data_IF_761226634161
#
_entry.id   IF_761226634161
#
_cell.length_a   1.000
_cell.length_b   1.000
_cell.length_c   1.000
_cell.angle_alpha   90.00
_cell.angle_beta   90.00
_cell.angle_gamma   90.00
#
_symmetry.space_group_name_H-M   'P 1'
#
loop_
_entity.id
_entity.type
_entity.pdbx_description
1 polymer ?
#
# COMPACT_ATOMS: atom_id res chain seq x y z
N UNK A 1 -5.42 -24.41 31.09
CA UNK A 1 -5.34 -23.11 31.80
C UNK A 1 -4.24 -21.96 30.42
N UNK A 2 -4.91 -21.55 29.81
CA UNK A 2 -4.02 -20.57 29.37
C UNK A 2 -4.01 -19.07 30.45
N UNK A 3 -2.78 -19.01 30.37
CA UNK A 3 -2.64 -17.38 31.32
C UNK A 3 -3.30 -16.55 29.89
N UNK A 4 -4.21 -15.31 30.06
CA UNK A 4 -4.69 -14.79 29.32
C UNK A 4 -3.70 -13.16 29.78
N UNK A 5 -2.60 -13.65 29.45
CA UNK A 5 -1.66 -11.88 29.47
C UNK A 5 -2.81 -10.86 28.97
N UNK A 6 -2.84 -9.98 29.86
CA UNK A 6 -3.09 -8.40 29.38
C UNK A 6 -2.51 -8.37 28.73
N UNK A 7 -2.24 -8.18 27.40
CA UNK A 7 -1.51 -7.26 26.66
C UNK A 7 -1.79 -5.80 26.49
N UNK A 8 -0.88 -5.37 27.31
CA UNK A 8 -0.60 -4.15 27.26
C UNK A 8 -1.11 -3.14 26.41
N UNK A 9 -1.62 -1.92 26.36
CA UNK A 9 -1.84 -1.39 25.38
C UNK A 9 -1.11 -1.05 24.93
N UNK A 10 0.34 -0.79 24.92
CA UNK A 10 1.53 -0.63 24.15
C UNK A 10 1.92 -1.87 23.43
N UNK A 11 1.69 -2.77 23.97
CA UNK A 11 2.07 -3.91 22.57
C UNK A 11 1.06 -4.03 21.13
N UNK A 12 -0.64 -3.86 21.46
CA UNK A 12 -1.20 -3.52 20.81
C UNK A 12 -0.96 -2.64 20.16
N UNK A 13 -0.27 -1.33 20.01
CA UNK A 13 -0.64 -0.21 19.46
C UNK A 13 1.13 -0.57 18.66
N UNK A 14 2.15 -1.08 19.31
CA UNK A 14 2.90 -1.30 18.41
C UNK A 14 2.52 -2.64 17.41
N UNK A 15 1.77 -3.38 17.28
CA UNK A 15 1.23 -4.67 16.90
C UNK A 15 0.34 -3.93 15.69
N UNK A 16 -0.61 -2.69 16.04
CA UNK A 16 -0.96 -2.04 14.44
C UNK A 16 0.36 -1.65 14.08
N UNK A 17 1.22 -0.83 14.38
CA UNK A 17 2.09 -0.11 13.74
C UNK A 17 2.64 -1.03 12.61
N UNK A 18 3.33 -2.45 13.38
CA UNK A 18 3.46 -3.06 12.71
C UNK A 18 2.44 -4.09 11.20
N UNK A 19 1.66 -3.98 11.56
CA UNK A 19 0.63 -4.69 10.80
C UNK A 19 0.69 -3.37 9.33
N UNK A 20 0.47 -2.28 9.31
CA UNK A 20 0.41 -0.93 8.92
C UNK A 20 1.53 -0.47 8.04
N UNK A 21 2.63 -1.25 8.82
CA UNK A 21 3.88 -0.90 7.80
C UNK A 21 4.05 0.93 8.19
N UNK A 22 4.11 1.07 9.62
CA UNK A 22 4.30 2.75 9.65
C UNK A 22 5.28 3.14 8.95
N UNK A 23 6.92 2.76 8.81
CA UNK A 23 7.83 3.44 8.45
C UNK A 23 7.58 3.79 6.80
N UNK A 24 7.02 2.53 5.93
CA UNK A 24 6.29 2.59 4.93
C UNK A 24 5.51 4.20 4.61
N UNK A 25 4.70 4.35 5.56
CA UNK A 25 3.69 5.36 5.59
C UNK A 25 4.32 6.54 5.48
N UNK A 26 5.53 6.71 6.48
CA UNK A 26 6.20 7.96 6.62
C UNK A 26 6.71 8.17 5.74
N UNK A 27 7.11 7.57 5.01
CA UNK A 27 7.98 7.17 3.49
C UNK A 27 7.23 7.87 2.48
N UNK A 28 6.06 7.20 2.73
CA UNK A 28 5.05 7.58 1.45
C UNK A 28 4.86 9.04 1.44
N UNK A 29 4.52 9.71 2.56
CA UNK A 29 4.21 10.67 2.92
C UNK A 29 5.19 12.14 2.81
N UNK A 30 6.36 11.50 2.90
CA UNK A 30 7.48 12.84 2.83
C UNK A 30 7.60 12.96 1.14
N UNK A 31 6.99 11.44 0.11
CA UNK A 31 7.74 11.27 -1.19
C UNK A 31 6.42 12.14 -1.78
N UNK A 32 4.76 11.69 -1.55
CA UNK A 32 4.12 12.91 -1.80
C UNK A 32 3.84 14.32 -1.86
N UNK A 33 4.73 14.60 -0.43
CA UNK A 33 4.96 15.98 -0.57
C UNK A 33 6.22 16.83 -1.46
N UNK A 34 7.20 15.71 -1.55
CA UNK A 34 8.26 15.99 -2.60
C UNK A 34 8.26 15.95 -3.77
N UNK A 35 7.58 14.76 -4.75
CA UNK A 35 6.72 15.35 -5.54
C UNK A 35 5.80 16.08 -6.01
N UNK A 36 5.46 16.45 -4.76
CA UNK A 36 4.27 17.62 -4.86
C UNK A 36 4.82 19.30 -5.11
N UNK A 37 6.14 19.36 -4.62
CA UNK A 37 7.11 20.77 -4.42
C UNK A 37 7.40 20.38 -5.93
N UNK A 38 8.40 19.40 -5.82
CA UNK A 38 9.34 19.32 -7.47
C UNK A 38 9.02 18.80 -8.57
N UNK A 39 7.62 18.12 -8.88
CA UNK A 39 7.18 17.62 -10.03
C UNK A 39 5.97 18.39 -10.44
N UNK A 40 4.76 18.09 -9.51
CA UNK A 40 3.67 18.81 -9.50
C UNK A 40 4.05 20.54 -9.77
N UNK A 41 4.37 21.22 -8.81
CA UNK A 41 3.90 22.51 -8.67
C UNK A 41 5.63 23.17 -8.74
N UNK A 42 6.22 23.33 -9.52
CA UNK A 42 7.92 23.63 -9.66
C UNK A 42 8.16 25.25 -9.53
N UNK A 43 6.95 25.84 -9.63
CA UNK A 43 7.33 27.20 -9.88
C UNK A 43 6.00 27.78 -8.62
N UNK A 44 5.58 26.78 -7.06
CA UNK A 44 5.52 27.63 -6.44
C UNK A 44 6.09 27.86 -5.38
N UNK A 45 6.22 28.61 -4.45
CA UNK A 45 6.82 28.34 -3.16
C UNK A 45 6.70 27.19 -2.39
N UNK A 46 7.71 26.27 -1.78
CA UNK A 46 7.74 24.85 -0.86
C UNK A 46 6.62 25.48 -0.09
N UNK A 47 6.80 26.90 1.06
CA UNK A 47 5.93 26.98 2.30
C UNK A 47 4.38 27.04 1.67
N UNK A 48 3.85 27.58 0.51
CA UNK A 48 2.61 27.44 0.08
C UNK A 48 1.91 26.17 -0.43
N UNK A 49 2.89 24.80 -0.89
CA UNK A 49 2.70 23.83 -1.09
C UNK A 49 2.48 22.50 0.53
N UNK A 50 3.88 22.95 1.03
CA UNK A 50 3.47 22.38 2.43
C UNK A 50 2.30 22.61 3.30
N UNK A 51 1.74 23.79 3.17
CA UNK A 51 0.89 24.47 3.90
C UNK A 51 -0.27 24.46 3.24
N UNK A 52 -0.60 24.14 2.25
CA UNK A 52 -1.77 23.71 1.53
C UNK A 52 -2.91 22.38 2.00
N UNK A 53 -4.14 23.31 2.34
CA UNK A 53 -5.00 22.86 3.71
C UNK A 53 -5.13 21.00 2.55
N UNK A 54 -5.77 21.57 1.45
CA UNK A 54 -6.55 20.28 0.45
C UNK A 54 -5.65 19.51 0.05
N UNK A 55 -4.04 19.73 -0.15
CA UNK A 55 -2.79 18.96 -0.42
C UNK A 55 -2.77 17.90 0.88
N UNK A 56 -2.85 18.27 2.29
CA UNK A 56 -2.52 17.81 3.31
C UNK A 56 -3.90 16.79 3.31
N UNK A 57 -5.43 16.86 3.10
CA UNK A 57 -6.32 16.09 3.06
C UNK A 57 -5.77 15.00 1.68
N UNK A 58 -5.22 15.42 0.84
CA UNK A 58 -4.96 14.26 0.12
C UNK A 58 -4.10 13.26 0.58
N UNK A 59 -3.01 13.61 0.98
CA UNK A 59 -2.18 13.42 1.67
C UNK A 59 -2.83 12.33 2.83
N UNK A 60 -3.44 12.75 4.18
CA UNK A 60 -4.04 12.14 4.77
C UNK A 60 -5.38 11.20 4.57
N UNK A 61 -5.85 11.32 3.49
CA UNK A 61 -6.92 10.35 2.99
C UNK A 61 -5.68 9.36 2.79
N UNK A 62 -4.96 9.42 1.35
CA UNK A 62 -3.66 8.29 1.23
C UNK A 62 -3.41 7.73 1.75
N UNK A 63 -2.79 7.97 3.31
CA UNK A 63 -2.24 7.42 4.37
C UNK A 63 -3.16 6.44 5.43
N UNK A 64 -4.67 6.63 5.01
CA UNK A 64 -5.81 5.86 5.79
C UNK A 64 -6.11 5.04 4.76
N UNK A 65 -6.45 4.92 2.90
CA UNK A 65 -6.48 4.44 2.54
C UNK A 65 -5.26 3.05 2.46
N UNK A 66 -4.22 3.27 1.81
CA UNK A 66 -2.97 2.74 2.51
C UNK A 66 -2.34 1.95 3.67
N UNK A 67 -3.22 2.43 4.68
CA UNK A 67 -3.07 2.12 5.97
C UNK A 67 -4.14 0.91 6.41
N UNK A 68 -4.97 0.97 5.48
CA UNK A 68 -6.28 0.18 5.31
C UNK A 68 -5.84 -1.13 4.52
N UNK A 69 -5.65 -1.17 3.27
CA UNK A 69 -4.48 -1.88 2.32
C UNK A 69 -3.59 -2.56 3.37
N UNK A 70 -2.88 -2.14 3.94
CA UNK A 70 -1.68 -3.28 4.79
C UNK A 70 -2.65 -4.19 5.58
N UNK A 71 -3.37 -3.73 6.28
CA UNK A 71 -4.79 -4.33 6.95
C UNK A 71 -5.61 -5.58 6.24
N UNK A 72 -6.29 -5.39 5.35
CA UNK A 72 -6.70 -6.50 4.54
C UNK A 72 -5.65 -7.41 3.87
N UNK A 73 -4.33 -6.48 3.37
CA UNK A 73 -3.51 -7.94 3.03
C UNK A 73 -3.00 -8.60 4.18
N UNK A 74 -2.29 -7.87 5.02
CA UNK A 74 -2.15 -8.93 6.33
C UNK A 74 -3.37 -9.47 6.56
N UNK A 75 -4.64 -9.95 6.85
CA UNK A 75 -6.22 -10.65 6.81
C UNK A 75 -5.70 -11.92 5.69
N UNK A 76 -6.19 -11.54 4.68
CA UNK A 76 -5.57 -12.66 3.71
C UNK A 76 -4.25 -13.14 3.86
N UNK A 77 -3.15 -12.60 4.03
CA UNK A 77 -1.72 -13.23 4.13
C UNK A 77 -0.94 -13.85 5.46
N UNK A 78 -2.05 -14.39 6.19
CA UNK A 78 -1.95 -14.79 7.89
C UNK A 78 -1.02 -16.42 7.63
N UNK A 79 -1.38 -17.01 6.74
CA UNK A 79 -0.71 -18.84 6.41
C UNK A 79 0.54 -18.22 5.63
N UNK A 80 0.83 -17.38 4.60
CA UNK A 80 1.88 -17.25 4.19
C UNK A 80 2.95 -16.26 4.88
N UNK A 81 2.37 -14.99 5.66
CA UNK A 81 3.37 -14.50 6.94
C UNK A 81 3.94 -15.30 7.65
N UNK A 82 3.50 -16.38 8.20
CA UNK A 82 4.16 -16.72 9.51
C UNK A 82 4.87 -18.06 8.89
N UNK A 83 5.41 -18.55 7.61
CA UNK A 83 6.27 -18.88 6.76
C UNK A 83 7.39 -18.07 6.54
N UNK A 84 6.76 -17.07 6.04
CA UNK A 84 8.14 -16.05 5.73
C UNK A 84 8.40 -15.05 6.51
N UNK A 85 7.59 -14.69 7.62
CA UNK A 85 8.04 -13.41 8.18
C UNK A 85 7.48 -14.37 9.61
N UNK A 86 8.05 -15.23 10.42
CA UNK A 86 7.07 -15.87 12.31
C UNK A 86 7.41 -14.45 12.78
N UNK A 87 8.76 -14.18 13.22
CA UNK A 87 8.70 -13.09 14.23
C UNK A 87 7.99 -11.76 13.70
N UNK A 88 7.64 -11.29 12.89
CA UNK A 88 6.94 -10.46 12.36
C UNK A 88 5.27 -10.72 12.61
N UNK A 89 5.17 -11.75 12.37
CA UNK A 89 3.69 -12.71 11.74
C UNK A 89 3.21 -13.12 13.79
N UNK A 90 4.03 -13.20 14.48
CA UNK A 90 4.24 -13.20 16.13
C UNK A 90 3.40 -11.99 16.37
N UNK A 91 4.29 -11.05 16.37
CA UNK A 91 4.03 -9.81 16.78
C UNK A 91 2.43 -9.04 15.77
N UNK A 92 2.32 -9.11 14.53
CA UNK A 92 0.65 -8.67 14.16
C UNK A 92 -0.02 -9.67 14.82
N UNK A 93 -0.11 -10.52 15.20
CA UNK A 93 -1.41 -11.33 16.01
C UNK A 93 -1.49 -10.87 17.56
N UNK A 94 -0.79 -10.37 18.19
CA UNK A 94 -1.44 -9.56 19.22
C UNK A 94 -2.43 -9.21 19.26
N UNK A 95 -3.09 -8.35 17.79
CA UNK A 95 -4.43 -7.68 18.20
C UNK A 95 -5.15 -8.54 17.23
N UNK A 96 -6.43 -9.16 17.36
CA UNK A 96 -7.42 -10.11 16.73
C UNK A 96 -7.73 -9.65 15.47
N UNK A 97 -8.45 -10.29 14.60
CA UNK A 97 -8.30 -10.25 13.16
C UNK A 97 -9.93 -9.33 12.76
N UNK A 98 -10.66 -9.48 14.14
CA UNK A 98 -12.38 -8.89 13.72
C UNK A 98 -11.63 -7.24 14.31
N UNK A 99 -10.46 -6.94 14.96
CA UNK A 99 -10.42 -5.63 15.63
C UNK A 99 -9.49 -4.94 14.66
N UNK A 100 -9.03 -6.03 14.01
CA UNK A 100 -8.23 -5.52 12.47
C UNK A 100 -8.88 -5.15 11.48
N UNK A 101 -9.90 -5.63 11.27
CA UNK A 101 -10.88 -5.56 10.33
C UNK A 101 -11.91 -3.98 10.37
N UNK A 102 -12.41 -3.82 12.11
CA UNK A 102 -12.78 -2.96 12.08
C UNK A 102 -11.67 -1.91 12.03
N UNK A 103 -10.81 -1.80 12.23
CA UNK A 103 -10.17 -0.32 12.24
C UNK A 103 -9.36 -0.52 10.48
N UNK A 104 -10.03 -1.52 9.29
CA UNK A 104 -9.80 -1.60 8.38
C UNK A 104 -10.92 -0.24 7.97
N UNK A 105 -12.39 -0.67 8.53
CA UNK A 105 -13.62 -0.26 7.72
C UNK A 105 -13.19 1.14 8.23
N UNK A 106 -12.80 1.51 9.43
CA UNK A 106 -12.91 2.70 10.28
C UNK A 106 -11.85 3.53 9.37
N UNK A 107 -10.54 3.28 8.73
CA UNK A 107 -10.00 4.09 7.96
C UNK A 107 -10.46 4.17 6.43
N UNK A 108 -10.58 3.28 6.24
CA UNK A 108 -11.32 3.56 4.64
C UNK A 108 -12.40 4.39 4.55
N UNK A 109 -13.39 4.26 5.50
CA UNK A 109 -14.48 5.52 5.34
C UNK A 109 -13.93 7.11 5.71
N UNK A 110 -12.51 7.13 6.74
CA UNK A 110 -11.90 8.09 7.22
C UNK A 110 -11.56 8.95 5.63
N UNK A 111 -10.80 7.95 5.26
CA UNK A 111 -10.41 8.23 3.84
C UNK A 111 -11.06 8.40 2.51
N UNK A 112 -12.29 8.53 2.38
CA UNK A 112 -13.32 8.26 1.81
C UNK A 112 -13.88 9.87 2.17
N UNK A 113 -14.20 10.23 3.19
CA UNK A 113 -14.78 11.11 3.55
C UNK A 113 -13.37 12.39 3.56
N UNK A 114 -12.65 12.29 3.87
CA UNK A 114 -12.01 13.68 4.04
C UNK A 114 -11.49 13.65 2.54
N UNK A 115 -10.93 12.27 1.31
CA UNK A 115 -11.12 12.39 0.37
C UNK A 115 -12.42 13.68 -0.29
N UNK A 116 -13.60 13.50 -0.05
CA UNK A 116 -14.81 14.15 -0.65
C UNK A 116 -14.82 15.72 -0.02
N UNK A 117 -13.75 16.06 0.94
CA UNK A 117 -13.90 17.29 1.53
C UNK A 117 -13.18 18.01 0.48
N UNK A 118 -11.87 17.46 -0.31
CA UNK A 118 -11.24 17.93 -1.36
C UNK A 118 -12.18 17.94 -2.50
N UNK A 119 -12.38 17.12 -3.29
CA UNK A 119 -13.51 17.02 -4.42
C UNK A 119 -14.45 15.93 -4.31
N UNK A 120 -15.25 15.87 -5.02
CA UNK A 120 -15.92 14.26 -5.83
C UNK A 120 -15.64 13.59 -6.08
N UNK A 121 -14.67 14.41 -7.25
CA UNK A 121 -13.46 13.53 -8.28
C UNK A 121 -12.32 12.76 -6.96
N UNK A 122 -11.20 13.28 -5.81
CA UNK A 122 -11.08 12.83 -5.07
C UNK A 122 -11.94 11.79 -4.41
N UNK A 123 -12.52 11.83 -3.54
CA UNK A 123 -13.30 10.77 -2.96
C UNK A 123 -13.67 9.52 -4.58
N UNK A 124 -14.19 9.84 -5.54
CA UNK A 124 -14.37 8.59 -6.46
C UNK A 124 -12.88 7.93 -6.89
N UNK A 125 -11.62 8.52 -6.87
CA UNK A 125 -10.77 8.28 -7.07
C UNK A 125 -10.37 7.10 -5.30
N UNK A 126 -10.79 7.85 -4.21
CA UNK A 126 -10.34 6.85 -3.25
C UNK A 126 -11.20 5.92 -3.19
N UNK A 127 -12.41 5.72 -3.75
CA UNK A 127 -13.63 4.53 -3.30
C UNK A 127 -13.18 3.49 -4.32
N UNK A 128 -12.35 4.02 -5.69
CA UNK A 128 -12.05 2.90 -6.60
C UNK A 128 -10.95 2.35 -6.12
N UNK A 129 -9.46 2.93 -5.44
CA UNK A 129 -8.45 2.22 -5.11
C UNK A 129 -8.55 1.54 -3.28
N UNK A 130 -10.01 1.95 -2.60
CA UNK A 130 -9.49 0.87 -1.89
C UNK A 130 -10.55 0.11 -2.07
N UNK A 131 -11.44 -0.48 -3.33
CA UNK A 131 -12.24 -1.69 -3.88
C UNK A 131 -11.05 -2.10 -4.79
N UNK A 132 -10.16 -1.47 -5.20
CA UNK A 132 -8.69 -2.15 -5.95
C UNK A 132 -8.17 -2.72 -5.02
N UNK A 133 -7.39 -2.29 -4.13
CA UNK A 133 -6.86 -2.75 -3.01
C UNK A 133 -7.59 -4.38 -2.20
N UNK A 134 -8.82 -4.01 -2.23
CA UNK A 134 -9.69 -5.65 -1.52
C UNK A 134 -9.49 -5.96 -2.58
N UNK A 135 -9.92 -5.81 -4.10
CA UNK A 135 -9.93 -6.46 -4.79
C UNK A 135 -8.54 -7.75 -5.18
N UNK A 136 -7.85 -6.99 -5.14
CA UNK A 136 -6.02 -7.10 -4.95
C UNK A 136 -5.94 -8.38 -4.07
N UNK A 137 -5.95 -7.86 -3.60
CA UNK A 137 -5.86 -8.56 -1.92
C UNK A 137 -6.67 -10.27 -1.68
N UNK A 138 -7.84 -10.20 -2.32
CA UNK A 138 -8.88 -10.92 -2.08
C UNK A 138 -8.44 -12.15 -3.36
N UNK A 139 -8.73 -11.68 -4.50
CA UNK A 139 -8.42 -12.51 -5.71
C UNK A 139 -7.10 -12.40 -6.73
N UNK A 140 -6.48 -11.31 -6.82
CA UNK A 140 -5.63 -10.42 -8.02
C UNK A 140 -4.32 -11.59 -7.44
N UNK A 141 -4.16 -11.27 -6.82
CA UNK A 141 -2.62 -11.94 -6.17
C UNK A 141 -2.24 -12.97 -6.11
N UNK A 142 -3.12 -13.80 -6.72
CA UNK A 142 -3.35 -14.98 -6.49
C UNK A 142 -2.41 -15.47 -8.10
N UNK A 143 -2.90 -15.11 -8.94
CA UNK A 143 -2.61 -15.10 -10.25
C UNK A 143 -0.85 -14.75 -11.00
N UNK A 144 -0.09 -14.82 -11.51
CA UNK A 144 1.33 -14.09 -11.63
C UNK A 144 1.45 -13.05 -12.50
N UNK A 145 0.34 -12.92 -13.56
CA UNK A 145 0.71 -11.89 -14.65
C UNK A 145 -0.13 -10.41 -13.68
N UNK A 146 -1.58 -10.93 -13.22
CA UNK A 146 -2.54 -9.76 -12.91
C UNK A 146 -2.08 -9.65 -11.55
N UNK A 147 -1.27 -10.45 -10.58
CA UNK A 147 -0.81 -10.07 -9.51
C UNK A 147 0.20 -8.88 -9.43
N UNK A 148 1.32 -8.84 -10.51
CA UNK A 148 2.23 -8.51 -10.46
C UNK A 148 1.70 -7.17 -10.88
N UNK A 149 1.41 -6.81 -12.43
CA UNK A 149 0.72 -6.10 -12.69
C UNK A 149 -0.46 -4.55 -11.95
N UNK A 150 -1.06 -5.63 -11.37
CA UNK A 150 -2.26 -4.75 -10.03
C UNK A 150 -1.53 -4.58 -9.26
N UNK A 151 -0.27 -5.27 -8.21
CA UNK A 151 0.30 -4.81 -6.98
C UNK A 151 0.99 -3.50 -7.76
N UNK A 152 1.54 -3.74 -8.77
CA UNK A 152 2.52 -2.23 -9.32
C UNK A 152 1.40 -1.24 -9.56
N UNK A 153 0.66 -1.56 -9.99
CA UNK A 153 -0.40 -0.08 -10.31
C UNK A 153 -1.00 0.43 -8.83
N UNK A 154 -1.15 -0.37 -8.47
CA UNK A 154 -1.79 0.47 -6.85
C UNK A 154 -0.33 0.65 -5.70
N UNK A 155 0.11 0.03 -6.08
CA UNK A 155 1.42 0.51 -5.10
C UNK A 155 2.11 2.09 -6.33
N UNK A 156 1.77 2.48 -7.28
CA UNK A 156 1.63 3.87 -7.41
C UNK A 156 0.41 4.73 -7.74
N UNK A 157 -0.48 4.33 -7.70
CA UNK A 157 -1.55 4.96 -7.19
C UNK A 157 -1.35 6.69 -6.39
N UNK A 158 -0.93 6.67 -5.16
CA UNK A 158 -0.55 7.80 -4.70
C UNK A 158 0.24 8.62 -5.21
N UNK A 159 0.76 8.32 -6.55
CA UNK A 159 1.70 9.45 -7.30
C UNK A 159 0.64 9.72 -8.12
N UNK A 160 -0.37 8.98 -8.50
CA UNK A 160 -1.64 9.53 -9.45
C UNK A 160 -2.57 10.63 -8.77
N UNK A 161 -2.60 10.20 -7.74
CA UNK A 161 -4.13 10.97 -6.68
C UNK A 161 -3.14 12.75 -6.76
N UNK A 162 -2.08 12.78 -6.68
CA UNK A 162 -1.34 14.21 -6.51
C UNK A 162 -1.51 14.62 -7.95
N UNK A 163 -1.13 13.84 -9.40
CA UNK A 163 -1.47 14.34 -10.51
C UNK A 163 -2.92 15.10 -10.79
N UNK A 164 -3.71 13.96 -10.04
CA UNK A 164 -4.84 14.39 -9.90
C UNK A 164 -5.69 16.12 -9.56
N UNK A 165 -4.71 15.77 -8.07
CA UNK A 165 -5.06 17.17 -7.61
C UNK A 165 -4.28 18.67 -8.01
N UNK A 166 -3.14 18.50 -8.66
CA UNK A 166 -2.51 19.65 -9.13
C UNK A 166 -2.97 19.70 -10.72
N UNK A 167 -3.72 18.75 -11.55
CA UNK A 167 -3.64 18.83 -12.75
C UNK A 167 -2.83 19.62 -13.73
N UNK A 168 -1.82 18.68 -13.11
CA UNK A 168 -0.75 19.13 -14.64
C UNK A 168 -0.34 18.08 -15.31
N UNK A 169 -0.72 18.26 -16.66
CA UNK A 169 -0.82 16.93 -17.62
C UNK A 169 0.83 17.24 -18.81
N UNK A 170 1.65 17.61 -17.68
CA UNK A 170 2.70 17.73 -18.39
C UNK A 170 3.79 16.77 -18.70
N UNK A 171 3.87 16.10 -20.57
CA UNK A 171 5.08 15.03 -20.42
C UNK A 171 6.07 14.56 -20.03
N UNK A 172 6.77 15.39 -18.92
CA UNK A 172 7.83 14.91 -18.06
C UNK A 172 7.24 14.06 -16.72
N UNK A 173 5.80 14.53 -16.84
CA UNK A 173 5.32 13.81 -15.49
C UNK A 173 4.71 12.00 -15.58
N UNK A 174 4.80 12.13 -17.10
CA UNK A 174 4.55 10.88 -17.70
C UNK A 174 5.90 9.77 -17.75
N UNK A 175 6.68 10.60 -18.08
CA UNK A 175 8.03 9.91 -17.70
C UNK A 175 8.72 9.06 -16.93
N UNK A 176 8.42 10.24 -15.69
CA UNK A 176 8.68 9.67 -14.01
C UNK A 176 7.68 8.73 -14.09
N UNK A 177 6.49 8.79 -14.09
CA UNK A 177 5.07 7.95 -13.97
C UNK A 177 5.87 6.82 -14.29
N UNK A 178 5.70 6.62 -15.78
CA UNK A 178 6.08 5.24 -16.17
C UNK A 178 8.09 4.86 -15.84
N UNK A 179 8.73 5.70 -15.78
CA UNK A 179 9.96 5.01 -15.38
C UNK A 179 9.68 4.19 -13.55
N UNK A 180 8.51 5.40 -12.85
CA UNK A 180 8.45 4.68 -11.62
C UNK A 180 7.76 3.47 -11.45
N UNK A 181 6.74 2.88 -12.56
CA UNK A 181 6.23 2.08 -12.98
C UNK A 181 7.11 0.68 -12.79
N UNK A 182 8.10 0.54 -13.48
CA UNK A 182 8.92 0.11 -14.02
C UNK A 182 9.78 -0.67 -12.64
N UNK A 183 10.11 0.48 -11.94
CA UNK A 183 11.04 0.37 -10.62
C UNK A 183 10.54 -0.67 -9.50
N UNK A 184 9.02 -0.17 -9.54
CA UNK A 184 8.27 -0.94 -8.63
C UNK A 184 8.15 -2.19 -9.02
N UNK A 185 7.58 -2.23 -10.52
CA UNK A 185 7.38 -3.53 -10.89
C UNK A 185 8.62 -4.29 -10.79
N UNK A 186 10.01 -4.31 -10.77
CA UNK A 186 11.12 -4.82 -10.62
C UNK A 186 10.90 -5.30 -9.08
N UNK A 187 10.80 -3.87 -8.04
CA UNK A 187 10.61 -4.83 -6.62
C UNK A 187 10.05 -5.16 -6.35
N UNK A 188 9.05 -5.55 -7.41
CA UNK A 188 7.46 -6.95 -6.56
C UNK A 188 7.81 -8.02 -6.85
N UNK A 189 8.50 -8.21 -8.09
CA UNK A 189 9.32 -9.30 -8.23
C UNK A 189 10.48 -9.76 -7.73
N UNK A 190 11.39 -9.10 -6.89
CA UNK A 190 11.94 -9.79 -6.01
C UNK A 190 11.56 -10.22 -4.88
N UNK A 191 10.50 -8.91 -4.13
CA UNK A 191 9.38 -9.57 -3.27
C UNK A 191 8.72 -10.50 -3.55
N UNK A 192 8.37 -11.00 -4.56
CA UNK A 192 7.55 -12.36 -4.89
C UNK A 192 8.41 -13.35 -4.86
N UNK A 193 9.94 -13.62 -5.25
CA UNK A 193 10.96 -14.33 -5.14
C UNK A 193 11.37 -14.50 -3.58
N UNK A 194 11.54 -13.37 -2.79
CA UNK A 194 11.75 -13.80 -1.22
C UNK A 194 10.90 -14.52 -0.97
N UNK A 195 9.21 -14.36 -1.17
CA UNK A 195 7.90 -14.62 -0.62
C UNK A 195 7.62 -15.73 -0.83
N UNK A 196 8.25 -16.64 -1.83
CA UNK A 196 8.12 -17.45 -2.91
C UNK A 196 7.68 -19.02 -2.04
N UNK A 197 8.23 -19.25 -0.95
CA UNK A 197 7.77 -20.58 0.14
C UNK A 197 6.15 -20.24 0.96
N UNK A 198 5.83 -18.67 0.74
CA UNK A 198 4.45 -18.92 1.75
C UNK A 198 3.73 -18.65 0.62
N UNK A 199 4.26 -18.12 -0.53
CA UNK A 199 2.83 -17.94 -1.47
C UNK A 199 2.66 -19.36 -1.55
N UNK A 200 3.66 -20.33 -2.05
CA UNK A 200 3.08 -21.63 -2.60
C UNK A 200 1.89 -22.40 -1.06
N UNK A 201 2.23 -22.06 0.13
CA UNK A 201 1.79 -22.71 1.02
C UNK A 201 0.31 -22.09 1.03
N UNK A 202 -0.06 -20.94 1.03
CA UNK A 202 -1.30 -20.23 0.23
C UNK A 202 -1.91 -20.62 -0.93
N UNK A 203 -1.47 -21.37 -1.86
CA UNK A 203 -1.57 -21.71 -3.07
C UNK A 203 -1.53 -20.53 -3.76
N UNK A 204 -0.89 -19.28 -4.21
CA UNK A 204 -0.76 -18.33 -4.67
C UNK A 204 0.14 -18.52 -5.79
N UNK A 205 -0.27 -18.87 -7.22
CA UNK A 205 1.07 -18.65 -8.57
C UNK A 205 1.23 -17.40 -8.62
N UNK A 206 2.45 -16.94 -7.95
CA UNK A 206 2.94 -15.75 -8.23
C UNK A 206 3.94 -16.12 -9.42
N UNK A 207 4.76 -15.10 -9.70
CA UNK A 207 5.65 -15.17 -11.08
C UNK A 207 6.59 -16.55 -10.66
N UNK A 208 7.40 -16.13 -9.81
CA UNK A 208 8.10 -17.10 -9.75
C UNK A 208 7.93 -18.10 -9.11
N UNK A 209 6.73 -18.75 -9.05
CA UNK A 209 6.10 -19.99 -8.44
C UNK A 209 5.44 -20.25 -9.82
N UNK A 210 5.16 -19.71 -10.49
CA UNK A 210 4.49 -19.88 -11.95
C UNK A 210 5.52 -20.59 -13.07
N UNK A 211 6.71 -19.20 -12.58
CA UNK A 211 7.45 -19.76 -14.01
C UNK A 211 8.78 -20.44 -13.80
N UNK A 212 9.30 -20.43 -12.22
CA UNK A 212 10.62 -20.75 -12.12
C UNK A 212 11.31 -19.39 -11.59
N UNK A 213 12.34 -19.70 -10.86
CA UNK A 213 13.12 -18.99 -9.60
C UNK A 213 14.21 -18.31 -10.94
N UNK A 214 14.59 -19.03 -11.47
CA UNK A 214 15.70 -18.42 -13.11
C UNK A 214 15.37 -17.59 -13.79
N UNK A 215 14.04 -18.03 -14.58
CA UNK A 215 13.19 -17.10 -15.17
C UNK A 215 12.91 -15.73 -14.81
N UNK A 216 12.82 -15.63 -13.65
CA UNK A 216 12.15 -14.36 -12.59
C UNK A 216 13.43 -13.75 -12.18
N UNK A 217 14.73 -14.32 -12.25
CA UNK A 217 15.54 -13.51 -12.41
C UNK A 217 16.21 -12.86 -13.34
N UNK A 218 16.26 -13.32 -14.17
CA UNK A 218 16.58 -13.48 -15.79
C UNK A 218 15.57 -11.78 -16.09
N UNK A 219 14.45 -11.74 -16.14
CA UNK A 219 14.06 -10.43 -16.21
C UNK A 219 14.17 -9.42 -15.09
N UNK A 220 14.60 -9.89 -13.91
CA UNK A 220 15.40 -8.34 -12.90
C UNK A 220 16.57 -8.11 -13.36
N UNK A 221 17.40 -8.91 -14.26
CA UNK A 221 18.70 -8.43 -14.57
C UNK A 221 18.57 -7.41 -16.29
#
# INVERSE_FOLDING_TARGET
MKDVRKTSLLYKFFSLLSVVRGYNILVLVIAQYLVSIYIFSPKKSITNVVFDLHLFFVVFSTVCVVAGGYIINNFYDVKADIINRPIKSGLDNYVKQETKLSIYFFLNFIGFLVGFLVSWKAALFFSTYIFGIWFYSHKLKRYPLTGLISATLLTILPFFVTFVYFRNFSKIIFVHAFFLFLVIMVRELVKDLENMKGAVANNYKTFPVAYGETKTKIIKN
#
